data_IF_549605459648
#
_entry.id   IF_549605459648
#
_cell.length_a   1.000
_cell.length_b   1.000
_cell.length_c   1.000
_cell.angle_alpha   90.00
_cell.angle_beta   90.00
_cell.angle_gamma   90.00
#
_symmetry.space_group_name_H-M   'P 1'
#
loop_
_entity.id
_entity.type
_entity.pdbx_description
1 polymer ?
#
# COMPACT_ATOMS: atom_id res chain seq x y z
N UNK A 1 4.32 14.10 -12.35
CA UNK A 1 5.10 12.57 -12.08
C UNK A 1 4.22 11.25 -11.93
N UNK A 2 3.69 10.99 -13.47
CA UNK A 2 3.08 9.58 -13.33
C UNK A 2 3.78 8.63 -13.93
N UNK A 3 3.58 7.31 -13.05
CA UNK A 3 3.79 6.25 -14.32
C UNK A 3 4.02 6.67 -15.73
N UNK A 4 4.58 6.56 -16.54
CA UNK A 4 4.31 6.56 -18.02
C UNK A 4 3.88 5.29 -18.35
N UNK A 5 2.67 4.83 -17.84
CA UNK A 5 2.23 3.58 -18.25
C UNK A 5 1.34 4.41 -18.83
N UNK A 6 0.69 3.79 -20.08
CA UNK A 6 -0.17 3.68 -21.38
C UNK A 6 -1.67 2.88 -20.99
N UNK A 7 -1.11 1.52 -20.88
CA UNK A 7 -2.10 0.10 -20.81
C UNK A 7 -1.36 -0.94 -19.98
N UNK A 8 -1.92 -1.70 -20.07
CA UNK A 8 -1.24 -2.97 -19.64
C UNK A 8 -2.14 -4.12 -20.13
N UNK A 9 -1.16 -4.99 -20.69
CA UNK A 9 -1.67 -5.90 -21.41
C UNK A 9 -1.58 -7.52 -20.35
N UNK A 10 -2.64 -8.15 -20.58
CA UNK A 10 -3.05 -9.77 -19.77
C UNK A 10 -3.25 -10.45 -20.36
N UNK A 11 -3.23 -11.36 -19.68
CA UNK A 11 -3.26 -13.37 -20.41
C UNK A 11 -3.94 -13.87 -19.55
N UNK A 12 -4.90 -14.88 -19.86
CA UNK A 12 -5.94 -15.82 -18.76
C UNK A 12 -5.05 -16.86 -18.99
N UNK A 13 -4.71 -17.23 -17.55
CA UNK A 13 -3.75 -18.43 -17.62
C UNK A 13 -4.55 -19.01 -15.81
N UNK A 14 -4.03 -20.02 -15.62
CA UNK A 14 -4.28 -20.66 -14.53
C UNK A 14 -3.35 -20.57 -13.33
N UNK A 15 -3.78 -19.98 -12.02
CA UNK A 15 -2.81 -20.34 -10.93
C UNK A 15 -2.91 -21.13 -10.09
N UNK A 16 -1.91 -21.45 -9.85
CA UNK A 16 -1.95 -22.49 -8.51
C UNK A 16 -2.18 -22.53 -7.65
N UNK A 17 -3.31 -22.68 -6.71
CA UNK A 17 -3.80 -22.48 -5.36
C UNK A 17 -3.07 -23.39 -4.16
N UNK A 18 -2.78 -23.03 -3.37
CA UNK A 18 -2.04 -23.65 -2.18
C UNK A 18 -3.35 -24.05 -1.08
N UNK A 19 -3.10 -25.50 -0.44
CA UNK A 19 -4.36 -25.69 0.19
C UNK A 19 -4.69 -25.11 1.21
N UNK A 20 -4.04 -23.96 2.19
CA UNK A 20 -4.27 -23.00 2.70
C UNK A 20 -4.99 -22.00 1.90
N UNK A 21 -4.45 -21.58 0.84
CA UNK A 21 -5.86 -20.62 -0.09
C UNK A 21 -6.70 -21.11 -0.31
N UNK A 22 -7.34 -22.51 -0.38
CA UNK A 22 -8.34 -23.11 -1.08
C UNK A 22 -9.17 -22.78 0.30
N UNK A 23 -8.61 -23.86 1.48
CA UNK A 23 -8.92 -23.31 2.91
C UNK A 23 -10.20 -21.82 3.37
N UNK A 24 -9.10 -20.93 2.56
CA UNK A 24 -9.43 -19.69 3.29
C UNK A 24 -10.57 -19.31 1.98
N UNK A 25 -10.52 -19.78 1.02
CA UNK A 25 -11.72 -19.48 -0.26
C UNK A 25 -13.05 -20.04 0.34
N UNK A 26 -12.77 -20.87 0.89
CA UNK A 26 -13.76 -22.09 1.30
C UNK A 26 -14.79 -21.71 2.49
N UNK A 27 -13.53 -21.35 3.89
CA UNK A 27 -13.72 -20.10 4.70
C UNK A 27 -15.20 -18.86 5.01
N UNK A 28 -14.16 -18.27 3.74
CA UNK A 28 -14.76 -16.58 3.97
C UNK A 28 -16.46 -16.99 3.20
N UNK A 29 -16.40 -18.29 2.38
CA UNK A 29 -17.84 -18.06 1.92
C UNK A 29 -18.15 -17.28 0.60
N UNK A 30 -16.64 -17.16 -0.36
CA UNK A 30 -16.08 -16.64 -1.44
C UNK A 30 -16.33 -17.34 -2.64
N UNK A 31 -17.06 -19.10 -1.99
CA UNK A 31 -17.02 -19.82 -3.53
C UNK A 31 -18.39 -19.64 -3.82
N UNK A 32 -18.56 -18.24 -4.68
CA UNK A 32 -19.88 -18.57 -5.11
C UNK A 32 -19.81 -19.78 -6.58
N UNK A 33 -20.70 -20.01 -7.14
CA UNK A 33 -21.47 -20.87 -8.55
C UNK A 33 -20.04 -20.11 -9.57
N UNK A 34 -19.94 -18.53 -9.62
CA UNK A 34 -19.32 -17.97 -10.69
C UNK A 34 -17.45 -18.50 -10.35
N UNK A 35 -16.82 -17.73 -9.20
CA UNK A 35 -15.44 -18.46 -8.38
C UNK A 35 -15.34 -20.10 -8.77
N UNK A 36 -16.55 -21.10 -8.56
CA UNK A 36 -16.08 -22.66 -8.88
C UNK A 36 -16.21 -22.85 -10.14
N UNK A 37 -16.70 -21.86 -11.02
CA UNK A 37 -16.43 -22.20 -12.54
C UNK A 37 -15.29 -21.86 -13.11
N UNK A 38 -14.36 -20.97 -12.17
CA UNK A 38 -13.30 -20.47 -12.62
C UNK A 38 -11.87 -21.79 -12.18
N UNK A 39 -12.52 -22.41 -11.56
CA UNK A 39 -11.55 -24.00 -10.83
C UNK A 39 -11.27 -24.84 -12.08
N UNK A 40 -10.10 -24.97 -12.70
CA UNK A 40 -9.41 -25.69 -13.45
C UNK A 40 -9.91 -27.19 -12.87
N UNK A 41 -10.50 -27.88 -13.99
CA UNK A 41 -10.69 -29.28 -13.88
C UNK A 41 -9.81 -30.21 -14.32
N UNK A 42 -9.09 -29.59 -15.28
CA UNK A 42 -7.41 -30.61 -15.88
C UNK A 42 -6.96 -31.27 -14.62
N UNK A 43 -7.03 -32.59 -14.75
CA UNK A 43 -6.09 -33.24 -13.97
C UNK A 43 -4.43 -33.21 -13.80
N UNK A 44 -3.91 -32.28 -14.73
CA UNK A 44 -2.48 -31.69 -14.71
C UNK A 44 -2.07 -30.73 -13.51
N UNK A 45 -3.39 -30.02 -13.31
CA UNK A 45 -4.04 -28.45 -12.51
C UNK A 45 -5.12 -28.34 -11.60
N UNK A 46 -5.19 -29.78 -10.55
CA UNK A 46 -6.89 -29.68 -10.27
C UNK A 46 -7.22 -28.62 -9.38
N UNK A 47 -6.11 -27.73 -8.87
CA UNK A 47 -6.44 -26.54 -7.94
C UNK A 47 -6.13 -25.40 -8.85
N UNK A 48 -6.00 -25.19 -10.28
CA UNK A 48 -5.94 -24.12 -10.99
C UNK A 48 -6.35 -22.85 -10.83
N UNK A 49 -6.61 -21.87 -10.17
CA UNK A 49 -7.65 -20.88 -10.20
C UNK A 49 -7.43 -20.20 -11.83
N UNK A 50 -8.55 -19.76 -12.44
CA UNK A 50 -8.24 -19.03 -14.01
C UNK A 50 -8.37 -17.08 -13.27
N UNK A 51 -7.39 -16.94 -13.99
CA UNK A 51 -7.39 -15.30 -13.57
C UNK A 51 -6.65 -14.87 -14.57
N UNK A 52 -6.63 -13.74 -14.81
CA UNK A 52 -5.71 -12.63 -15.56
C UNK A 52 -4.03 -12.27 -15.25
N UNK A 53 -3.51 -12.58 -15.45
CA UNK A 53 -1.95 -12.44 -15.70
C UNK A 53 -1.28 -11.27 -16.49
N UNK A 54 -0.66 -10.14 -15.29
CA UNK A 54 0.13 -8.65 -16.23
C UNK A 54 1.10 -9.47 -17.31
N UNK A 55 1.16 -9.70 -18.25
CA UNK A 55 2.33 -10.29 -19.18
C UNK A 55 3.50 -8.91 -19.71
N UNK A 56 2.55 -8.17 -19.73
CA UNK A 56 3.92 -6.36 -20.07
C UNK A 56 2.80 -5.19 -19.45
N UNK A 57 3.94 -4.20 -19.66
CA UNK A 57 3.03 -3.04 -19.55
C UNK A 57 3.64 -1.96 -20.87
N UNK A 58 2.68 -1.34 -21.30
CA UNK A 58 3.22 -0.05 -22.64
C UNK A 58 3.05 0.79 -21.50
N UNK A 59 4.53 1.21 -22.13
CA UNK A 59 4.72 2.60 -21.13
C UNK A 59 4.65 3.45 -22.85
N UNK A 60 4.85 5.03 -22.05
CA UNK A 60 4.99 6.16 -22.86
C UNK A 60 5.58 6.99 -22.54
N UNK A 61 6.68 7.51 -23.68
CA UNK A 61 7.80 8.64 -23.25
C UNK A 61 7.45 9.86 -24.43
N UNK A 62 6.86 10.92 -23.94
CA UNK A 62 6.39 11.93 -24.80
C UNK A 62 5.24 11.25 -26.09
N UNK A 63 6.02 10.93 -26.96
CA UNK A 63 5.04 10.57 -28.67
C UNK A 63 5.42 9.09 -28.37
N UNK A 64 6.45 8.28 -27.97
CA UNK A 64 6.87 7.28 -27.94
C UNK A 64 6.37 6.51 -27.27
N UNK A 65 5.54 5.41 -27.89
CA UNK A 65 4.90 4.16 -27.38
C UNK A 65 6.39 2.91 -27.25
N UNK A 66 6.20 2.37 -26.00
CA UNK A 66 6.95 0.88 -25.63
C UNK A 66 6.34 -0.20 -24.86
N UNK A 67 6.84 -1.21 -25.27
CA UNK A 67 5.99 -2.24 -24.25
C UNK A 67 7.25 -2.65 -23.68
N UNK A 68 7.16 -2.91 -22.18
CA UNK A 68 8.22 -3.70 -21.67
C UNK A 68 7.53 -5.25 -20.99
N UNK A 69 7.89 -6.65 -20.68
CA UNK A 69 7.48 -7.31 -20.05
C UNK A 69 7.79 -7.11 -18.77
N UNK A 70 6.76 -7.90 -17.89
CA UNK A 70 6.19 -7.31 -16.45
C UNK A 70 7.75 -7.61 -15.66
N UNK A 71 8.48 -8.75 -16.47
CA UNK A 71 9.58 -9.05 -15.44
C UNK A 71 10.85 -7.62 -15.44
N UNK A 72 10.73 -6.93 -16.45
CA UNK A 72 11.71 -6.08 -16.60
C UNK A 72 10.86 -4.69 -16.14
N UNK A 73 10.06 -4.90 -15.51
CA UNK A 73 9.42 -3.34 -14.16
C UNK A 73 10.36 -3.74 -13.25
N UNK A 74 10.37 -2.19 -12.69
CA UNK A 74 11.31 -2.26 -11.50
C UNK A 74 9.96 -2.49 -10.30
N UNK A 75 10.78 -3.12 -9.08
CA UNK A 75 9.70 -3.49 -8.05
C UNK A 75 8.82 -3.10 -7.68
N UNK A 76 9.29 -1.11 -7.15
CA UNK A 76 8.73 0.10 -7.35
C UNK A 76 7.47 0.21 -8.15
N UNK A 77 7.24 -0.02 -9.04
CA UNK A 77 6.36 -0.06 -10.35
C UNK A 77 5.23 -0.90 -10.06
N UNK A 78 5.82 -2.22 -9.97
CA UNK A 78 4.68 -3.32 -9.55
C UNK A 78 3.34 -3.01 -8.53
N UNK A 79 4.48 -2.54 -7.40
CA UNK A 79 4.26 -2.01 -6.27
C UNK A 79 3.15 -0.80 -6.01
N UNK A 80 3.25 -0.40 -6.79
CA UNK A 80 2.79 1.11 -7.00
C UNK A 80 1.22 0.48 -7.77
N UNK A 81 1.33 0.04 -9.15
CA UNK A 81 0.34 -0.39 -9.29
C UNK A 81 -0.61 -1.00 -8.86
N UNK A 82 0.16 -2.61 -8.22
CA UNK A 82 -1.13 -3.34 -7.11
C UNK A 82 -1.51 -2.03 -6.00
N UNK A 83 -0.71 -1.20 -5.38
CA UNK A 83 -1.37 0.18 -4.34
C UNK A 83 -2.27 0.63 -5.25
N UNK A 84 -2.57 1.15 -6.41
CA UNK A 84 -2.98 2.15 -6.78
C UNK A 84 -4.29 1.25 -7.23
N UNK A 85 -4.53 -0.35 -7.45
CA UNK A 85 -5.36 -1.12 -7.81
C UNK A 85 -5.89 -1.31 -6.63
N UNK A 86 -5.28 -1.46 -5.48
CA UNK A 86 -6.31 -1.64 -4.00
C UNK A 86 -6.33 0.06 -3.56
N UNK A 87 -6.48 0.51 -3.86
CA UNK A 87 -6.96 2.23 -3.37
C UNK A 87 -7.98 2.38 -4.41
N UNK A 88 -8.04 1.84 -5.49
CA UNK A 88 -9.32 2.34 -6.36
C UNK A 88 -10.58 1.11 -6.05
N UNK A 89 -10.25 -0.19 -5.48
CA UNK A 89 -10.84 -1.20 -5.43
C UNK A 89 -12.11 -0.67 -3.97
N UNK A 90 -10.77 -0.24 -3.10
CA UNK A 90 -11.51 0.49 -1.93
C UNK A 90 -12.38 1.38 -2.22
N UNK A 91 -12.09 2.78 -3.04
CA UNK A 91 -13.24 3.91 -3.11
C UNK A 91 -14.40 3.26 -3.51
N UNK A 92 -14.69 2.48 -4.60
CA UNK A 92 -15.26 2.08 -5.30
C UNK A 92 -16.37 1.06 -4.16
N UNK A 93 -16.10 0.46 -3.05
CA UNK A 93 -16.46 -0.11 -2.23
C UNK A 93 -17.24 0.31 -0.62
N UNK A 94 -16.25 1.47 -0.61
CA UNK A 94 -16.17 1.95 0.69
C UNK A 94 -16.05 1.75 1.87
N UNK A 95 -14.06 1.08 1.55
CA UNK A 95 -13.63 -0.07 2.50
C UNK A 95 -12.94 0.58 3.25
N UNK A 96 -12.24 0.04 4.69
CA UNK A 96 -10.57 0.16 4.84
C UNK A 96 -9.72 -0.85 4.31
N UNK A 97 -8.68 0.35 3.51
CA UNK A 97 -7.62 -0.80 2.98
C UNK A 97 -6.42 0.06 4.02
N UNK A 98 -5.55 -1.49 4.89
CA UNK A 98 -4.81 -0.92 5.86
C UNK A 98 -3.43 -1.80 4.97
N UNK A 99 -2.57 -0.60 4.86
CA UNK A 99 -1.19 -1.03 4.07
C UNK A 99 -0.12 -0.72 4.94
N UNK A 100 0.99 -1.86 5.25
CA UNK A 100 1.83 -2.14 5.80
C UNK A 100 3.17 -1.70 4.89
N UNK A 101 4.24 -0.76 5.58
CA UNK A 101 5.29 0.02 5.13
C UNK A 101 5.22 0.46 4.00
N UNK A 102 3.98 1.74 3.63
CA UNK A 102 3.28 2.03 2.18
C UNK A 102 4.80 2.19 1.36
N UNK A 103 5.97 3.19 2.03
CA UNK A 103 7.06 3.67 1.25
C UNK A 103 7.78 2.68 0.55
N UNK A 104 7.71 0.99 1.25
CA UNK A 104 8.50 0.42 0.31
C UNK A 104 8.84 0.31 -1.14
N UNK A 105 9.91 0.03 -1.45
CA UNK A 105 10.47 0.19 -2.98
C UNK A 105 9.64 1.47 -3.86
N UNK A 106 9.24 2.45 -3.24
CA UNK A 106 8.34 3.40 -4.07
C UNK A 106 9.55 4.85 -3.32
N UNK A 107 9.28 5.52 -4.66
CA UNK A 107 10.03 7.03 -5.22
C UNK A 107 8.57 8.09 -3.68
N UNK A 108 9.79 9.04 -2.81
CA UNK A 108 8.64 9.30 -1.98
C UNK A 108 7.86 10.23 -2.96
N UNK A 109 7.78 10.96 -3.98
CA UNK A 109 6.71 12.03 -4.92
C UNK A 109 5.76 11.04 -5.44
N UNK A 110 5.90 9.60 -5.65
CA UNK A 110 5.13 8.90 -6.16
C UNK A 110 4.04 8.62 -4.56
N UNK A 111 4.74 8.41 -3.52
CA UNK A 111 3.56 8.11 -2.35
C UNK A 111 2.97 9.25 -1.96
N UNK A 112 3.51 10.38 -1.97
CA UNK A 112 2.71 11.63 -1.40
C UNK A 112 1.83 12.19 -2.09
N UNK A 113 1.52 11.53 -3.96
CA UNK A 113 0.93 11.68 -5.55
C UNK A 113 -0.34 10.63 -4.92
N UNK A 114 -0.06 9.48 -4.60
CA UNK A 114 -0.89 8.36 -4.39
C UNK A 114 -1.79 9.07 -2.63
N UNK A 115 -1.27 9.44 -2.26
CA UNK A 115 -1.61 9.52 -0.72
C UNK A 115 -3.13 11.13 -1.12
N UNK A 116 -2.38 12.16 -1.45
CA UNK A 116 -3.32 12.86 -2.22
C UNK A 116 -4.12 12.68 -3.30
N UNK A 117 -4.06 11.69 -3.89
CA UNK A 117 -5.19 11.26 -4.74
C UNK A 117 -6.33 10.85 -3.99
N UNK A 118 -5.84 9.79 -2.90
CA UNK A 118 -6.86 8.82 -2.35
C UNK A 118 -7.32 10.06 -1.30
N UNK A 119 -7.12 11.13 -1.02
CA UNK A 119 -7.77 12.34 0.07
C UNK A 119 -8.78 13.07 -1.05
N UNK A 120 -8.24 13.33 -2.52
CA UNK A 120 -9.35 14.35 -3.02
C UNK A 120 -10.46 13.41 -3.70
N UNK A 121 -10.64 12.02 -3.37
CA UNK A 121 -12.01 11.03 -3.76
C UNK A 121 -13.19 11.34 -3.03
N UNK A 122 -14.13 11.81 -2.91
CA UNK A 122 -14.91 11.72 -2.25
C UNK A 122 -16.24 10.27 -1.99
N UNK A 123 -15.56 9.44 -1.46
CA UNK A 123 -16.03 8.17 -1.02
C UNK A 123 -15.80 8.03 0.84
N UNK A 124 -16.33 7.00 1.12
CA UNK A 124 -16.38 6.48 3.09
C UNK A 124 -15.36 5.63 3.22
N UNK A 125 -14.27 5.33 1.91
CA UNK A 125 -12.91 4.44 2.42
C UNK A 125 -12.09 5.50 2.87
N UNK A 126 -11.81 4.51 4.03
CA UNK A 126 -10.44 4.85 4.83
C UNK A 126 -9.49 3.64 4.86
N UNK A 127 -8.17 4.92 4.98
CA UNK A 127 -6.63 4.34 4.86
C UNK A 127 -5.95 4.12 5.73
N UNK A 128 -5.46 3.15 6.18
CA UNK A 128 -4.97 3.07 7.32
C UNK A 128 -3.20 2.70 7.26
N UNK A 129 -2.33 3.36 7.19
CA UNK A 129 -0.97 3.13 6.84
C UNK A 129 0.07 3.04 7.89
N UNK A 130 1.34 2.19 7.44
CA UNK A 130 1.90 1.79 8.58
C UNK A 130 3.38 2.65 8.00
N UNK A 131 4.04 3.37 8.50
CA UNK A 131 5.39 3.89 7.97
C UNK A 131 6.32 4.10 8.55
N UNK A 132 7.88 4.32 8.20
CA UNK A 132 8.95 4.57 9.10
C UNK A 132 9.25 5.77 7.95
N UNK A 133 8.89 6.58 7.02
CA UNK A 133 8.81 7.53 6.17
C UNK A 133 8.83 8.80 7.26
N UNK A 134 10.15 9.62 7.40
CA UNK A 134 9.76 10.79 8.54
C UNK A 134 9.28 11.94 8.04
N UNK A 135 9.61 11.84 6.54
CA UNK A 135 9.14 13.09 6.08
C UNK A 135 7.90 13.18 5.63
N UNK A 136 7.21 12.52 6.02
CA UNK A 136 5.55 12.55 6.04
C UNK A 136 5.06 13.43 7.10
N UNK A 137 6.27 13.58 8.01
CA UNK A 137 5.83 14.65 9.00
C UNK A 137 5.44 16.17 7.99
N UNK A 138 6.23 16.68 7.08
CA UNK A 138 6.19 17.58 6.29
C UNK A 138 4.69 17.91 5.99
N UNK A 139 3.87 16.90 5.47
CA UNK A 139 2.89 16.76 4.94
C UNK A 139 1.76 17.16 6.18
N UNK A 140 1.87 17.23 7.20
CA UNK A 140 0.77 17.76 8.21
C UNK A 140 0.87 19.22 8.17
N UNK A 141 -0.66 19.90 7.59
CA UNK A 141 -0.35 21.26 7.90
C UNK A 141 -1.16 21.73 6.49
N UNK A 142 -0.46 20.78 5.65
CA UNK A 142 -0.67 20.85 4.10
C UNK A 142 -1.39 19.76 3.43
N UNK A 143 -1.61 18.52 3.36
CA UNK A 143 -2.82 17.95 3.52
C UNK A 143 -3.23 16.38 4.47
N UNK A 144 -2.95 16.83 5.57
CA UNK A 144 -2.70 15.41 6.61
C UNK A 144 -2.49 16.50 7.32
N UNK A 145 -3.93 16.36 8.71
CA UNK A 145 -4.08 16.20 9.89
C UNK A 145 -3.25 15.75 10.78
N UNK A 146 -2.92 16.47 11.75
CA UNK A 146 -1.97 16.06 13.09
C UNK A 146 -2.90 14.73 14.08
N UNK A 147 -4.07 15.25 13.94
CA UNK A 147 -4.91 13.63 14.81
C UNK A 147 -4.95 12.51 13.66
N UNK A 148 -4.65 12.46 12.06
CA UNK A 148 -4.02 11.29 11.61
C UNK A 148 -3.25 10.43 12.39
N UNK A 149 -2.34 11.20 13.05
CA UNK A 149 -1.18 10.21 12.98
C UNK A 149 -0.94 10.22 14.52
N UNK A 150 -0.61 9.05 14.10
CA UNK A 150 -0.32 7.75 15.92
C UNK A 150 1.05 7.63 15.56
N UNK A 151 1.74 7.27 16.90
CA UNK A 151 3.00 6.71 17.05
C UNK A 151 3.51 5.68 17.92
N UNK A 152 3.89 4.42 17.35
CA UNK A 152 3.89 3.75 18.25
C UNK A 152 5.65 3.52 18.65
N UNK A 153 5.74 3.37 19.99
CA UNK A 153 7.01 2.88 20.76
C UNK A 153 7.19 2.22 21.44
N UNK A 154 8.16 1.74 21.54
CA UNK A 154 8.37 0.46 22.25
C UNK A 154 8.93 0.82 23.37
N UNK A 155 8.96 0.63 24.85
CA UNK A 155 9.35 0.81 26.48
C UNK A 155 10.27 -0.53 26.46
N UNK A 156 11.15 -0.02 27.36
CA UNK A 156 12.47 -0.58 27.91
C UNK A 156 11.55 -1.82 28.57
N UNK A 157 10.65 -2.18 28.80
CA UNK A 157 9.57 -3.34 29.12
C UNK A 157 9.38 -4.56 28.15
N UNK A 158 9.62 -4.04 26.88
CA UNK A 158 9.57 -4.87 25.89
C UNK A 158 7.96 -4.47 25.51
N UNK A 159 7.23 -3.67 26.00
CA UNK A 159 5.65 -3.13 25.78
C UNK A 159 5.34 -2.49 24.18
N UNK A 160 4.84 -2.12 23.76
CA UNK A 160 4.33 -1.18 22.86
C UNK A 160 3.42 -0.23 23.21
N UNK A 161 3.93 0.92 23.09
CA UNK A 161 2.51 1.66 23.29
C UNK A 161 2.23 2.12 22.21
N UNK A 162 1.02 2.64 21.80
CA UNK A 162 -0.03 3.06 20.45
C UNK A 162 -0.21 4.60 21.26
N UNK A 163 0.07 5.84 20.77
CA UNK A 163 -0.37 7.24 20.85
C UNK A 163 -0.75 8.13 19.76
N UNK A 164 -1.59 8.79 19.84
CA UNK A 164 -1.98 9.78 18.98
C UNK A 164 -0.82 10.94 18.87
N UNK A 165 -0.60 11.57 17.64
CA UNK A 165 0.53 12.67 18.04
C UNK A 165 0.36 14.10 18.90
N UNK A 166 -1.25 14.25 18.47
CA UNK A 166 -2.14 15.26 19.45
C UNK A 166 -1.95 15.21 20.81
N UNK A 167 -1.60 14.03 21.40
CA UNK A 167 -1.11 13.74 22.48
C UNK A 167 0.05 14.26 23.18
N UNK A 168 0.92 14.56 22.62
CA UNK A 168 2.08 15.09 22.90
C UNK A 168 1.84 16.74 22.87
N UNK A 169 2.46 17.04 24.37
CA UNK A 169 2.65 18.18 24.66
C UNK A 169 3.11 19.35 23.64
N UNK A 170 2.71 20.49 23.49
CA UNK A 170 3.53 21.74 22.93
C UNK A 170 3.27 21.27 21.23
N UNK A 171 3.00 19.79 20.64
CA UNK A 171 2.53 19.52 19.50
C UNK A 171 1.93 20.49 18.29
N UNK A 172 1.12 21.62 19.18
CA UNK A 172 0.71 22.63 18.38
C UNK A 172 1.28 23.78 18.37
N UNK A 173 2.40 23.89 18.84
CA UNK A 173 3.55 24.95 18.96
C UNK A 173 4.81 24.55 18.18
N UNK A 174 4.71 23.26 17.77
CA UNK A 174 5.96 23.03 17.20
C UNK A 174 6.29 23.10 15.32
N UNK A 175 6.94 24.09 15.34
CA UNK A 175 7.41 24.45 13.90
C UNK A 175 7.94 23.24 12.92
N UNK A 176 8.21 22.82 13.33
CA UNK A 176 8.37 21.31 11.85
C UNK A 176 8.65 20.13 13.17
N UNK A 177 6.92 19.27 12.74
CA UNK A 177 7.17 17.89 13.40
C UNK A 177 8.31 16.93 13.01
N UNK A 178 8.71 17.03 12.00
CA UNK A 178 10.00 15.90 11.42
C UNK A 178 10.85 16.44 12.33
N UNK A 179 11.47 17.89 12.53
CA UNK A 179 12.58 18.08 13.21
C UNK A 179 12.76 17.36 14.39
N UNK A 180 11.40 17.82 15.43
CA UNK A 180 10.66 17.77 16.52
C UNK A 180 10.89 15.58 16.69
N UNK A 181 10.74 15.31 15.80
CA UNK A 181 10.22 13.54 15.72
C UNK A 181 12.00 13.14 15.61
N UNK A 182 13.00 13.41 14.77
CA UNK A 182 14.41 13.30 14.96
C UNK A 182 15.44 13.62 15.66
N UNK A 183 14.26 14.60 16.53
CA UNK A 183 15.30 15.26 17.91
C UNK A 183 14.67 14.16 18.80
N UNK A 184 13.88 13.31 19.16
CA UNK A 184 13.37 12.44 19.66
C UNK A 184 12.22 13.21 20.67
N UNK A 185 11.93 14.22 20.55
CA UNK A 185 10.76 15.28 21.25
C UNK A 185 9.38 14.48 21.00
N UNK A 186 8.83 13.38 20.11
CA UNK A 186 8.01 12.95 20.07
C UNK A 186 7.48 11.54 20.56
N UNK A 187 8.88 10.90 20.71
CA UNK A 187 9.58 9.81 21.37
C UNK A 187 8.99 9.14 20.10
N UNK A 188 9.12 7.46 19.79
CA UNK A 188 8.60 7.03 18.73
C UNK A 188 10.23 6.57 17.73
N UNK A 189 11.16 7.06 18.29
CA UNK A 189 12.76 6.37 17.49
C UNK A 189 13.08 5.20 17.40
N UNK A 190 13.69 4.92 17.21
CA UNK A 190 14.09 3.64 17.61
C UNK A 190 15.65 3.74 18.43
N UNK A 191 15.38 2.70 19.40
CA UNK A 191 16.98 3.63 20.46
C UNK A 191 18.19 2.94 20.14
N UNK A 192 19.20 3.62 19.03
CA UNK A 192 20.46 2.77 18.62
C UNK A 192 21.14 2.77 19.50
N UNK A 193 21.43 1.34 20.26
CA UNK A 193 22.60 1.08 21.19
C UNK A 193 23.97 1.94 20.00
N UNK A 194 24.33 3.00 21.11
CA UNK A 194 25.96 3.72 20.86
C UNK A 194 27.12 2.26 20.90
N UNK A 195 27.52 1.77 19.27
CA UNK A 195 28.36 0.84 19.64
C UNK A 195 30.24 1.42 19.82
#
# INVERSE_FOLDING_TARGET
>A
IGFNIEDIAVEKDYMSLTPEMIQFIKSSGQLSDENASKLSKDPKMPNGFKTDFIVSVINKRGKEIYTLPKASQSEGTLRAMGIETALYVAEQNNKLLPIDEIETSMHPLLLKFMIQSFLKVQSRSQLLLTTHYDPLFTAVDDYLRKDSFWLMDKRDDGHSELYPLISKNGVNKMRSLQRAYLNNKLGALPQIANV
#
